data_IF_125247971036
#
_entry.id   IF_125247971036
#
_cell.length_a   1.000
_cell.length_b   1.000
_cell.length_c   1.000
_cell.angle_alpha   90.00
_cell.angle_beta   90.00
_cell.angle_gamma   90.00
#
_symmetry.space_group_name_H-M   'P 1'
#
loop_
_entity.id
_entity.type
_entity.pdbx_description
1 polymer ?
#
# COMPACT_ATOMS: atom_id res chain seq x y z
N UNK A 1 4.16 -21.68 8.39
CA UNK A 1 5.21 -20.20 8.60
C UNK A 1 5.38 -19.82 7.06
N UNK A 2 4.69 -19.28 6.65
CA UNK A 2 5.00 -18.35 5.49
C UNK A 2 5.16 -16.98 5.40
N UNK A 3 5.40 -16.73 4.45
CA UNK A 3 5.62 -15.03 4.15
C UNK A 3 4.83 -14.16 4.08
N UNK A 4 4.72 -13.08 4.88
CA UNK A 4 3.48 -11.79 5.27
C UNK A 4 4.04 -10.66 4.19
N UNK A 5 3.04 -10.88 3.23
CA UNK A 5 3.21 -9.88 1.95
C UNK A 5 2.32 -8.43 2.53
N UNK A 6 1.37 -9.01 3.17
CA UNK A 6 0.62 -7.51 3.44
C UNK A 6 -0.06 -7.43 4.81
N UNK A 7 -0.58 -6.60 5.55
CA UNK A 7 -0.21 -6.91 7.05
C UNK A 7 -2.16 -5.06 7.13
N UNK A 8 -2.89 -5.09 7.89
CA UNK A 8 -3.71 -4.28 7.98
C UNK A 8 -4.56 -4.26 8.87
N UNK A 9 -4.87 -3.01 9.77
CA UNK A 9 -5.39 -3.08 11.52
C UNK A 9 -6.75 -2.90 11.18
N UNK A 10 -7.76 -3.74 11.44
CA UNK A 10 -8.82 -3.44 11.76
C UNK A 10 -9.35 -2.22 11.88
N UNK A 11 -10.37 -0.90 10.93
CA UNK A 11 -10.20 0.50 11.24
C UNK A 11 -10.59 0.76 13.06
N UNK A 12 -11.29 -0.09 13.51
CA UNK A 12 -11.80 0.10 15.36
C UNK A 12 -10.36 -0.50 15.96
N UNK A 13 -9.33 -0.66 15.86
CA UNK A 13 -7.76 -1.01 16.02
C UNK A 13 -8.09 -2.84 16.71
N UNK A 14 -9.20 -3.51 16.96
CA UNK A 14 -9.15 -4.28 17.66
C UNK A 14 -8.49 -5.55 17.36
N UNK A 15 -8.14 -5.57 16.13
CA UNK A 15 -7.82 -6.62 15.66
C UNK A 15 -6.65 -6.05 14.14
N UNK A 16 -5.50 -7.34 14.18
CA UNK A 16 -4.85 -6.92 12.61
C UNK A 16 -5.18 -7.83 12.11
N UNK A 17 -5.18 -7.95 10.80
CA UNK A 17 -5.53 -8.97 9.75
C UNK A 17 -4.09 -9.10 8.84
N UNK A 18 -3.37 -10.54 8.67
CA UNK A 18 -2.12 -10.63 8.09
C UNK A 18 -2.47 -11.70 6.92
N UNK A 19 -1.56 -10.95 6.01
CA UNK A 19 -2.18 -12.15 4.39
C UNK A 19 -0.98 -12.52 3.99
N UNK A 20 -1.22 -13.56 3.91
CA UNK A 20 0.35 -14.77 3.82
C UNK A 20 -0.33 -14.88 2.48
N UNK A 21 1.49 -15.59 1.94
CA UNK A 21 2.26 -16.07 0.89
C UNK A 21 1.32 -17.66 0.13
N UNK A 22 0.72 -17.90 1.26
CA UNK A 22 -0.49 -19.31 1.05
C UNK A 22 -1.85 -18.98 0.83
N UNK A 23 -2.27 -17.71 0.68
CA UNK A 23 -3.26 -17.17 0.39
C UNK A 23 -4.30 -17.62 1.93
N UNK A 24 -3.58 -17.04 2.92
CA UNK A 24 -4.23 -17.47 4.67
C UNK A 24 -4.32 -16.23 4.89
N UNK A 25 -5.69 -15.88 5.88
CA UNK A 25 -5.48 -14.73 6.78
C UNK A 25 -5.40 -15.34 8.21
N UNK A 26 -4.15 -14.67 8.69
CA UNK A 26 -4.21 -14.65 10.31
C UNK A 26 -4.46 -13.13 11.05
N UNK A 27 -5.28 -13.50 11.70
CA UNK A 27 -5.92 -12.77 12.43
C UNK A 27 -5.44 -12.74 13.89
N UNK A 28 -4.46 -11.58 14.57
CA UNK A 28 -4.18 -11.39 15.73
C UNK A 28 -5.03 -10.53 16.61
N UNK A 29 -5.19 -10.45 18.20
CA UNK A 29 -6.07 -9.70 19.07
C UNK A 29 -4.66 -8.22 18.75
N UNK A 30 -5.36 -7.03 18.83
CA UNK A 30 -4.79 -5.56 18.88
C UNK A 30 -4.00 -5.41 19.94
N UNK A 31 -4.46 -6.10 20.95
CA UNK A 31 -3.89 -5.42 22.57
C UNK A 31 -2.92 -6.76 22.89
N UNK A 32 -3.71 -7.88 23.18
CA UNK A 32 -2.90 -8.52 23.69
C UNK A 32 -1.73 -9.42 22.61
N UNK A 33 -1.72 -9.73 20.90
CA UNK A 33 -1.30 -10.10 19.98
C UNK A 33 -0.79 -11.21 20.12
N UNK A 34 -2.20 -12.06 21.14
CA UNK A 34 -2.48 -13.61 20.67
C UNK A 34 -2.97 -13.66 19.52
N UNK A 35 -2.81 -14.92 18.61
CA UNK A 35 -3.24 -15.28 17.96
C UNK A 35 -4.86 -15.73 17.91
N UNK A 36 -5.77 -15.50 16.88
CA UNK A 36 -7.55 -15.45 17.04
C UNK A 36 -7.83 -16.63 16.50
N UNK A 37 -7.59 -15.99 15.26
CA UNK A 37 -7.57 -17.40 13.99
C UNK A 37 -7.20 -17.03 12.82
N UNK A 38 -7.47 -18.24 11.76
CA UNK A 38 -6.62 -18.60 10.64
C UNK A 38 -7.93 -19.35 9.71
N UNK A 39 -7.72 -18.68 8.70
CA UNK A 39 -8.51 -18.45 7.65
C UNK A 39 -8.14 -18.33 6.16
N UNK A 40 -8.57 -19.73 5.39
CA UNK A 40 -8.20 -19.87 3.99
C UNK A 40 -9.02 -19.05 3.03
N UNK A 41 -8.32 -17.54 2.65
CA UNK A 41 -9.25 -16.56 1.95
C UNK A 41 -8.75 -16.77 0.57
N UNK A 42 -7.48 -16.71 0.28
CA UNK A 42 -7.13 -17.32 -1.37
C UNK A 42 -6.61 -18.53 -1.42
N UNK A 43 -6.90 -18.79 -2.47
CA UNK A 43 -5.54 -20.07 -3.38
C UNK A 43 -4.78 -19.82 -3.73
N UNK A 44 -4.27 -18.49 -3.92
CA UNK A 44 -3.00 -17.42 -4.22
C UNK A 44 -2.62 -16.77 -3.11
N UNK A 45 -1.28 -16.20 -3.38
CA UNK A 45 -0.64 -15.28 -2.93
C UNK A 45 -1.34 -14.00 -2.12
N UNK A 46 -1.49 -13.74 -1.40
CA UNK A 46 -2.07 -12.42 -0.95
C UNK A 46 -1.23 -11.25 -0.78
N UNK A 47 -1.55 -10.53 -1.84
CA UNK A 47 -0.82 -9.80 -2.19
C UNK A 47 -0.83 -7.68 -1.09
N UNK A 48 -2.06 -7.48 -1.54
CA UNK A 48 -2.75 -5.99 -1.45
C UNK A 48 -4.22 -6.64 -0.36
N UNK A 49 -4.32 -5.64 0.46
CA UNK A 49 -5.55 -5.73 1.71
C UNK A 49 -5.74 -4.01 1.82
N UNK A 50 -7.02 -3.93 1.55
CA UNK A 50 -7.22 -2.17 2.04
C UNK A 50 -8.84 -2.46 2.64
N UNK A 51 -9.23 -1.92 3.78
CA UNK A 51 -10.09 -1.70 4.37
C UNK A 51 -11.10 -0.32 3.38
N UNK A 52 -12.45 -0.62 3.43
CA UNK A 52 -13.09 0.82 3.08
C UNK A 52 -12.95 1.81 4.53
N UNK A 53 -13.35 3.34 3.62
CA UNK A 53 -13.48 3.95 4.92
C UNK A 53 -14.31 4.31 5.85
N UNK A 54 -15.71 3.53 5.84
CA UNK A 54 -16.79 2.97 6.56
C UNK A 54 -16.06 1.60 7.62
N UNK A 55 -15.10 1.55 7.42
CA UNK A 55 -14.77 0.17 7.64
C UNK A 55 -15.83 -1.25 7.69
N UNK A 56 -16.82 -1.50 6.99
CA UNK A 56 -17.37 -2.37 6.88
C UNK A 56 -17.12 -3.48 5.73
N UNK A 57 -16.16 -3.07 4.84
CA UNK A 57 -15.70 -3.43 3.51
C UNK A 57 -14.25 -4.01 3.77
N UNK A 58 -13.74 -5.27 3.48
CA UNK A 58 -12.36 -5.44 2.99
C UNK A 58 -12.07 -5.82 2.14
N UNK A 59 -11.25 -4.99 1.26
CA UNK A 59 -11.02 -5.69 0.27
C UNK A 59 -9.71 -6.49 0.24
N UNK A 60 -9.72 -7.79 -0.79
CA UNK A 60 -8.48 -8.06 -0.63
C UNK A 60 -7.85 -9.10 -2.29
N UNK A 61 -6.63 -9.13 -2.60
CA UNK A 61 -6.27 -8.87 -4.25
C UNK A 61 -5.16 -9.77 -4.23
N UNK A 62 -4.77 -11.20 -4.74
CA UNK A 62 -4.15 -12.05 -4.85
C UNK A 62 -3.32 -12.22 -5.93
N UNK A 63 -2.08 -12.63 -5.98
CA UNK A 63 -1.59 -13.38 -7.01
C UNK A 63 -1.83 -13.60 -8.28
N UNK A 64 -3.21 -13.68 -8.15
CA UNK A 64 -3.84 -14.54 -9.75
C UNK A 64 -5.07 -13.81 -10.10
N UNK A 65 -4.99 -12.43 -9.61
CA UNK A 65 -5.30 -11.24 -10.49
C UNK A 65 -6.67 -11.02 -9.68
N UNK A 66 -6.80 -11.51 -8.65
CA UNK A 66 -8.37 -11.75 -8.32
C UNK A 66 -8.65 -10.53 -6.87
N UNK A 67 -9.98 -10.19 -7.00
CA UNK A 67 -9.92 -9.31 -6.16
C UNK A 67 -11.23 -9.93 -5.22
N UNK A 68 -11.20 -10.43 -3.54
CA UNK A 68 -12.23 -11.13 -2.82
C UNK A 68 -12.30 -9.69 -2.23
N UNK A 69 -14.03 -9.59 -2.22
CA UNK A 69 -14.71 -8.62 -1.17
C UNK A 69 -15.33 -9.22 0.58
N UNK A 70 -15.01 -8.78 1.31
CA UNK A 70 -15.06 -9.10 3.16
C UNK A 70 -16.16 -8.00 3.34
N UNK A 71 -17.05 -8.91 4.25
CA UNK A 71 -17.42 -7.73 5.39
C UNK A 71 -16.79 -7.73 6.81
N UNK A 72 -17.20 -7.06 7.60
CA UNK A 72 -16.09 -6.88 8.75
C UNK A 72 -16.42 -8.14 9.82
N UNK A 73 -16.80 -9.39 9.21
CA UNK A 73 -17.38 -10.72 10.01
C UNK A 73 -16.60 -11.44 9.25
N UNK A 74 -15.32 -11.25 8.04
CA UNK A 74 -14.69 -11.68 7.09
C UNK A 74 -15.31 -12.97 6.45
N UNK A 75 -16.64 -12.56 5.92
CA UNK A 75 -17.21 -13.35 5.04
C UNK A 75 -16.79 -13.01 3.68
N UNK A 76 -16.62 -13.40 2.70
CA UNK A 76 -16.90 -13.21 1.52
C UNK A 76 -17.78 -13.45 0.42
N UNK A 77 -18.69 -12.32 0.28
CA UNK A 77 -19.47 -12.53 -0.33
C UNK A 77 -19.12 -11.91 -2.03
N UNK A 78 -18.31 -11.30 -2.67
CA UNK A 78 -18.07 -11.09 -3.73
C UNK A 78 -16.88 -11.43 -4.28
N UNK A 79 -16.77 -11.89 -5.75
CA UNK A 79 -15.17 -11.97 -6.13
C UNK A 79 -15.23 -11.55 -7.52
N UNK A 80 -13.94 -11.38 -7.98
CA UNK A 80 -14.07 -10.45 -8.75
C UNK A 80 -12.50 -11.11 -9.69
N UNK A 81 -12.81 -10.92 -11.09
CA UNK A 81 -11.39 -11.48 -11.68
C UNK A 81 -11.36 -10.11 -12.01
N UNK A 82 -10.10 -9.71 -11.72
CA UNK A 82 -9.93 -8.16 -12.02
C UNK A 82 -9.02 -7.74 -12.98
N UNK A 83 -7.79 -8.57 -12.94
CA UNK A 83 -6.59 -8.51 -13.55
C UNK A 83 -6.52 -10.50 -14.08
N UNK A 84 -5.60 -10.49 -15.18
CA UNK A 84 -5.12 -11.60 -15.62
C UNK A 84 -3.56 -12.29 -15.22
N UNK A 85 -3.07 -10.91 -14.94
CA UNK A 85 -1.68 -10.78 -13.81
C UNK A 85 -1.36 -10.45 -12.13
N UNK A 86 -0.25 -10.47 -11.78
CA UNK A 86 0.00 -10.39 -10.55
C UNK A 86 -0.68 -9.43 -10.31
N UNK A 87 -1.91 -9.20 -8.74
CA UNK A 87 -2.28 -7.91 -8.19
C UNK A 87 -1.78 -7.76 -7.26
N UNK A 88 -0.87 -6.33 -7.46
CA UNK A 88 0.32 -5.65 -6.52
C UNK A 88 -0.44 -4.60 -5.08
N UNK A 89 -1.44 -3.90 -5.78
CA UNK A 89 -1.65 -3.22 -4.76
C UNK A 89 -3.26 -2.73 -4.77
N UNK A 90 -3.68 -2.09 -3.49
CA UNK A 90 -4.88 -1.68 -3.79
C UNK A 90 -5.39 -0.48 -2.78
N UNK A 91 -6.51 0.51 -3.72
CA UNK A 91 -6.85 1.80 -2.62
C UNK A 91 -8.05 2.00 -2.85
N UNK A 92 -8.63 2.58 -1.59
CA UNK A 92 -10.05 2.94 -1.62
C UNK A 92 -10.62 4.29 -1.87
N UNK A 93 -11.79 4.76 -2.87
CA UNK A 93 -11.82 6.62 -2.72
C UNK A 93 -12.49 6.70 -1.21
N UNK A 94 -11.96 8.13 -1.00
CA UNK A 94 -12.41 8.11 0.41
C UNK A 94 -13.89 8.36 0.86
N UNK A 95 -14.71 8.22 -0.49
CA UNK A 95 -16.14 8.08 -0.07
C UNK A 95 -16.74 6.56 -0.46
N UNK A 96 -15.55 5.65 -0.32
CA UNK A 96 -15.91 4.47 -0.39
C UNK A 96 -17.08 3.94 -1.60
N UNK A 97 -17.01 5.16 -2.56
CA UNK A 97 -18.14 4.58 -3.94
C UNK A 97 -17.70 3.50 -4.60
N UNK A 98 -16.19 4.07 -4.96
CA UNK A 98 -14.70 3.43 -5.70
C UNK A 98 -13.77 2.88 -5.28
N UNK A 99 -13.05 1.87 -5.71
CA UNK A 99 -11.74 1.52 -5.78
C UNK A 99 -10.79 1.52 -6.98
N UNK A 100 -9.49 1.35 -6.73
CA UNK A 100 -8.69 0.98 -7.84
C UNK A 100 -7.99 0.12 -7.44
N UNK A 101 -7.16 -0.69 -8.65
CA UNK A 101 -6.30 -1.59 -8.37
C UNK A 101 -5.15 -1.78 -9.52
N UNK A 102 -4.18 -2.16 -9.35
CA UNK A 102 -2.86 -2.36 -10.09
C UNK A 102 -2.05 -3.78 -9.59
N UNK A 103 -1.92 -3.99 -11.11
CA UNK A 103 -1.10 -5.69 -11.31
C UNK A 103 0.18 -5.21 -11.87
N UNK A 104 1.01 -6.72 -12.21
CA UNK A 104 2.14 -6.77 -13.24
C UNK A 104 1.57 -6.64 -14.59
N UNK A 105 0.34 -5.88 -14.80
CA UNK A 105 0.18 -5.39 -16.21
C UNK A 105 0.79 -3.56 -16.64
N UNK A 106 0.61 -3.30 -17.56
CA UNK A 106 1.11 -1.97 -17.71
C UNK A 106 -0.33 -1.04 -17.73
N UNK A 107 -1.52 -1.32 -17.21
CA UNK A 107 -2.46 -0.23 -16.60
C UNK A 107 -2.98 -0.69 -15.34
N UNK A 108 -3.48 0.53 -14.42
CA UNK A 108 -4.44 0.21 -13.12
C UNK A 108 -5.60 0.41 -13.73
N UNK A 109 -6.87 -0.48 -12.89
CA UNK A 109 -8.05 -0.62 -13.40
C UNK A 109 -8.62 0.37 -12.36
N UNK A 110 -9.86 1.06 -12.65
CA UNK A 110 -10.92 1.72 -11.65
C UNK A 110 -12.13 0.89 -11.53
N UNK A 111 -13.17 0.72 -10.36
CA UNK A 111 -14.24 -0.04 -10.00
C UNK A 111 -15.37 0.91 -9.70
N UNK A 112 -15.83 0.96 -10.05
CA UNK A 112 -17.46 0.90 -9.05
C UNK A 112 -17.49 0.06 -8.11
N UNK A 113 -17.30 0.56 -6.59
CA UNK A 113 -18.11 -0.62 -5.36
C UNK A 113 -19.63 -1.02 -5.98
N UNK A 114 -20.18 -0.42 -5.68
CA UNK A 114 -21.91 -1.11 -5.29
C UNK A 114 -21.85 -1.66 -6.92
N UNK A 115 -21.68 -1.43 -7.99
CA UNK A 115 -21.85 -2.77 -9.06
C UNK A 115 -20.84 -3.63 -9.35
N UNK A 116 -19.49 -3.59 -8.50
CA UNK A 116 -17.99 -3.97 -9.19
C UNK A 116 -17.77 -4.67 -10.16
N UNK A 117 -18.10 -3.43 -11.29
CA UNK A 117 -18.24 -2.86 -12.76
C UNK A 117 -16.81 -2.37 -12.84
N UNK A 118 -15.88 -2.51 -13.76
CA UNK A 118 -14.82 -1.92 -14.47
C UNK A 118 -15.46 -0.48 -15.35
N UNK A 119 -15.08 0.44 -14.85
CA UNK A 119 -15.60 2.18 -15.16
C UNK A 119 -14.76 2.30 -16.00
N UNK A 120 -12.98 2.35 -15.92
CA UNK A 120 -12.20 2.45 -16.45
C UNK A 120 -10.40 1.89 -16.06
N UNK A 121 -10.05 1.90 -17.50
CA UNK A 121 -8.65 1.80 -17.33
C UNK A 121 -7.47 2.90 -17.75
N UNK A 122 -6.86 2.95 -16.44
CA UNK A 122 -5.27 3.50 -16.68
C UNK A 122 -4.32 3.36 -17.62
N UNK A 123 -4.80 3.68 -19.10
CA UNK A 123 -3.83 3.10 -19.82
C UNK A 123 -2.29 4.45 -20.12
N UNK A 124 -1.13 3.97 -20.11
CA UNK A 124 0.01 4.83 -19.97
C UNK A 124 1.26 4.67 -19.56
N UNK A 125 1.52 3.79 -18.55
CA UNK A 125 2.73 3.27 -17.88
C UNK A 125 3.21 2.14 -19.21
N UNK A 126 4.51 2.53 -19.22
CA UNK A 126 5.11 1.66 -20.40
C UNK A 126 5.50 0.00 -19.79
N UNK A 127 5.43 0.08 -18.35
CA UNK A 127 5.75 -1.43 -17.88
C UNK A 127 4.62 -1.66 -16.48
N UNK A 128 4.45 -2.74 -15.80
CA UNK A 128 4.10 -3.30 -14.88
C UNK A 128 4.06 -2.26 -13.83
N UNK A 129 2.91 -1.82 -13.55
CA UNK A 129 2.34 -1.04 -11.90
C UNK A 129 2.61 -1.97 -10.81
N UNK A 130 3.26 -0.96 -10.08
CA UNK A 130 3.65 -1.99 -8.38
C UNK A 130 2.82 -1.32 -7.47
N UNK A 131 2.18 0.15 -8.38
CA UNK A 131 1.49 0.43 -6.18
C UNK A 131 0.73 1.52 -7.10
N UNK A 132 -0.25 1.66 -6.24
CA UNK A 132 -1.13 2.57 -6.14
C UNK A 132 -1.97 3.33 -5.24
N UNK A 133 -2.35 4.36 -4.60
CA UNK A 133 -2.64 5.07 -3.42
C UNK A 133 -3.64 6.27 -4.39
N UNK A 134 -4.97 6.40 -3.62
CA UNK A 134 -6.04 7.20 -3.76
C UNK A 134 -5.52 8.41 -2.77
N UNK A 135 -6.04 9.31 -3.38
CA UNK A 135 -5.65 10.70 -2.39
C UNK A 135 -6.91 11.22 -1.42
N UNK A 136 -6.74 11.40 -0.27
CA UNK A 136 -7.57 11.02 0.96
C UNK A 136 -8.98 12.48 1.19
N UNK A 137 -8.63 13.38 0.13
CA UNK A 137 -10.05 14.25 0.25
C UNK A 137 -10.46 14.90 -1.37
N UNK A 138 -9.21 14.80 -2.33
CA UNK A 138 -10.00 14.94 -3.72
C UNK A 138 -9.25 13.75 -4.75
N UNK A 139 -10.21 13.73 -5.93
CA UNK A 139 -10.46 12.96 -7.04
C UNK A 139 -9.11 12.79 -7.46
N UNK A 140 -8.36 12.20 -6.94
CA UNK A 140 -7.10 12.06 -7.74
C UNK A 140 -6.08 10.61 -7.68
N UNK A 141 -5.37 9.85 -8.17
CA UNK A 141 -4.45 8.61 -7.91
C UNK A 141 -3.75 8.63 -8.59
N UNK A 142 -2.35 8.16 -7.59
CA UNK A 142 -0.96 8.51 -7.89
C UNK A 142 -0.66 6.77 -8.44
N UNK A 143 -0.04 6.56 -9.35
CA UNK A 143 0.74 4.61 -9.50
C UNK A 143 1.90 5.33 -9.95
N UNK A 144 2.70 3.96 -9.36
CA UNK A 144 4.54 3.80 -9.55
C UNK A 144 4.00 2.17 -9.82
N UNK A 145 5.22 2.95 -10.76
CA UNK A 145 5.85 1.80 -12.06
C UNK A 145 6.77 1.40 -11.82
N UNK A 146 7.36 0.21 -12.78
CA UNK A 146 8.32 -0.74 -13.16
C UNK A 146 9.55 0.21 -14.33
N UNK A 147 8.46 1.36 -14.97
CA UNK A 147 9.14 2.48 -15.69
C UNK A 147 9.76 3.40 -15.13
N UNK A 148 10.02 3.34 -13.80
CA UNK A 148 10.17 4.76 -13.09
C UNK A 148 9.78 5.54 -12.59
N UNK A 149 8.38 5.87 -13.58
CA UNK A 149 7.96 7.09 -13.40
C UNK A 149 6.72 6.76 -12.18
N UNK A 150 6.24 8.21 -11.71
CA UNK A 150 5.31 7.98 -10.86
C UNK A 150 3.76 8.60 -11.92
N UNK A 151 2.88 8.06 -12.26
CA UNK A 151 1.56 9.02 -12.80
C UNK A 151 0.53 9.28 -11.70
N UNK A 152 0.25 10.51 -12.49
CA UNK A 152 -1.35 11.43 -11.41
C UNK A 152 -2.17 11.38 -12.41
N UNK A 153 -3.49 10.36 -11.97
CA UNK A 153 -4.81 10.04 -12.70
C UNK A 153 -5.86 11.09 -12.30
N UNK A 154 -6.82 11.84 -12.97
CA UNK A 154 -7.91 11.91 -12.79
C UNK A 154 -8.81 10.72 -12.95
N UNK A 155 -9.74 10.23 -11.84
CA UNK A 155 -10.33 8.77 -11.80
C UNK A 155 -12.10 9.37 -12.96
N UNK A 156 -12.04 10.38 -13.36
CA UNK A 156 -13.37 11.42 -14.31
C UNK A 156 -12.66 10.78 -15.72
N UNK A 157 -11.18 10.34 -15.84
CA UNK A 157 -10.72 10.74 -17.01
C UNK A 157 -9.58 9.87 -17.43
N UNK A 158 -9.64 9.88 -18.62
CA UNK A 158 -9.10 8.02 -19.12
C UNK A 158 -6.97 8.58 -19.23
N UNK A 159 -7.04 10.12 -19.17
CA UNK A 159 -5.44 10.21 -19.74
C UNK A 159 -4.85 10.66 -18.38
N UNK A 160 -3.54 10.09 -18.35
CA UNK A 160 -2.89 10.95 -17.45
C UNK A 160 -3.02 12.24 -17.12
N UNK A 161 -3.10 12.80 -15.92
CA UNK A 161 -3.10 14.14 -15.86
C UNK A 161 -1.88 15.14 -15.69
N UNK A 162 -0.33 13.99 -15.21
CA UNK A 162 1.04 14.21 -15.36
C UNK A 162 1.91 12.94 -15.23
N UNK A 163 2.87 13.18 -15.93
CA UNK A 163 4.38 12.07 -15.31
C UNK A 163 4.82 12.87 -14.71
N UNK A 164 5.67 12.36 -13.53
CA UNK A 164 6.37 13.06 -12.60
C UNK A 164 8.05 11.84 -12.66
N UNK A 165 8.69 12.10 -13.01
CA UNK A 165 10.54 11.91 -13.23
C UNK A 165 10.96 11.59 -12.24
N UNK A 166 10.67 10.96 -11.04
CA UNK A 166 11.09 11.38 -9.67
C UNK A 166 12.16 10.11 -9.47
N UNK A 167 11.80 8.92 -10.06
CA UNK A 167 13.44 8.17 -9.62
C UNK A 167 14.03 7.38 -11.16
N UNK A 168 15.42 6.93 -10.29
CA UNK A 168 16.36 6.49 -11.94
C UNK A 168 15.83 4.56 -11.68
N UNK A 169 15.16 4.06 -10.71
CA UNK A 169 14.77 2.74 -10.60
C UNK A 169 13.51 2.51 -10.45
N UNK A 170 13.08 1.36 -10.01
CA UNK A 170 11.38 1.05 -9.71
C UNK A 170 11.00 1.46 -8.79
N UNK A 171 10.07 1.96 -9.35
CA UNK A 171 9.00 2.57 -7.80
C UNK A 171 8.17 1.67 -7.35
N UNK A 172 8.48 1.50 -5.83
CA UNK A 172 8.22 0.12 -5.37
C UNK A 172 6.72 0.57 -4.68
N UNK A 173 6.79 1.86 -4.12
CA UNK A 173 5.68 1.50 -3.08
C UNK A 173 5.57 3.48 -3.36
N UNK A 174 3.87 3.63 -3.41
CA UNK A 174 3.71 5.62 -3.12
C UNK A 174 2.55 5.58 -2.51
N UNK A 175 2.84 6.48 -1.41
CA UNK A 175 1.28 6.87 -0.33
C UNK A 175 1.26 8.32 -0.34
N UNK A 176 -0.10 8.73 -0.24
CA UNK A 176 -0.58 9.98 -0.03
C UNK A 176 -0.45 10.23 1.34
N UNK A 177 -0.28 11.26 2.29
CA UNK A 177 -0.04 11.86 3.22
C UNK A 177 -1.55 11.98 3.70
N UNK A 178 -1.76 11.72 5.08
CA UNK A 178 -2.70 11.84 5.36
C UNK A 178 -4.03 12.87 5.42
N UNK A 179 -2.60 14.69 5.37
CA UNK A 179 -3.34 15.59 5.40
C UNK A 179 -3.97 16.02 3.59
N UNK A 180 -3.23 14.94 2.36
CA UNK A 180 -3.37 15.28 1.18
C UNK A 180 -2.42 16.50 0.87
N UNK A 181 -1.36 16.69 1.24
CA UNK A 181 -0.91 17.86 0.38
C UNK A 181 0.99 17.33 0.06
N UNK A 182 1.18 16.29 0.56
CA UNK A 182 2.35 15.09 -0.01
C UNK A 182 2.38 13.69 -0.69
N UNK A 183 3.10 13.55 -1.16
CA UNK A 183 3.01 12.07 -2.09
C UNK A 183 4.68 12.14 -1.56
N UNK A 184 4.29 10.56 -0.87
CA UNK A 184 6.11 9.93 -0.57
C UNK A 184 6.00 8.85 -1.79
N UNK A 185 6.99 8.60 -2.32
CA UNK A 185 7.66 7.56 -3.18
C UNK A 185 8.51 6.93 -2.89
N UNK A 186 8.79 5.46 -2.75
CA UNK A 186 10.23 5.00 -2.49
C UNK A 186 10.30 4.07 -3.38
N UNK A 187 11.74 3.88 -3.91
CA UNK A 187 11.74 2.97 -4.67
C UNK A 187 13.12 2.25 -4.76
N UNK A 188 13.58 1.10 -5.77
CA UNK A 188 15.23 0.06 -5.66
C UNK A 188 16.04 1.29 -5.58
N UNK A 189 16.03 2.54 -6.00
CA UNK A 189 17.34 3.62 -5.88
C UNK A 189 17.60 3.78 -4.45
N UNK A 190 16.45 3.16 -3.56
CA UNK A 190 17.18 3.35 -1.98
C UNK A 190 17.39 5.09 -1.67
N UNK A 191 16.37 5.23 -2.60
CA UNK A 191 15.74 6.95 -1.70
C UNK A 191 14.42 6.83 -2.18
N UNK A 192 13.93 7.83 -0.70
CA UNK A 192 11.76 8.11 -0.41
C UNK A 192 12.43 9.53 -0.96
N UNK A 193 11.41 10.10 -2.12
CA UNK A 193 11.02 10.96 -2.76
C UNK A 193 9.95 11.50 -2.17
N UNK A 194 9.54 12.42 -1.63
CA UNK A 194 8.22 13.43 -1.35
C UNK A 194 8.60 14.84 -1.97
N UNK A 195 7.09 14.74 -2.95
CA UNK A 195 6.62 15.55 -3.33
C UNK A 195 5.76 15.88 -3.17
N UNK A 196 5.46 17.96 -3.37
CA UNK A 196 4.18 18.59 -3.17
C UNK A 196 3.17 19.01 -4.18
N UNK A 197 2.27 17.94 -3.75
CA UNK A 197 1.30 18.06 -5.30
C UNK A 197 1.33 20.19 -6.01
N UNK A 198 0.43 20.71 -4.95
CA UNK A 198 0.60 21.73 -4.90
C UNK A 198 1.68 22.91 -6.06
N UNK A 199 3.03 22.17 -5.99
CA UNK A 199 4.31 23.01 -6.10
C UNK A 199 4.24 21.97 -7.93
N UNK A 200 3.92 20.38 -7.70
CA UNK A 200 4.55 19.60 -8.57
C UNK A 200 5.95 19.37 -8.66
N UNK A 201 6.61 19.76 -7.72
CA UNK A 201 8.07 19.07 -7.60
C UNK A 201 8.50 18.96 -6.46
N UNK A 202 9.25 18.10 -6.46
CA UNK A 202 10.33 17.17 -5.48
C UNK A 202 10.45 17.91 -3.95
N UNK A 203 9.90 18.16 -3.11
CA UNK A 203 10.62 19.30 -1.75
C UNK A 203 11.90 18.07 -0.97
N UNK A 204 11.45 17.28 -0.87
CA UNK A 204 12.69 16.50 -0.10
C UNK A 204 13.28 14.92 -0.57
N UNK A 205 14.19 14.37 -0.45
CA UNK A 205 15.13 12.97 -0.55
C UNK A 205 15.36 12.77 0.56
N UNK A 206 14.75 11.76 1.08
CA UNK A 206 15.02 11.30 2.51
C UNK A 206 16.33 10.26 1.81
N UNK A 207 17.59 9.80 2.43
CA UNK A 207 18.82 9.44 2.60
C UNK A 207 18.65 8.59 3.79
N UNK A 208 19.04 6.74 3.47
CA UNK A 208 19.27 5.92 4.81
C UNK A 208 18.98 4.85 4.92
N UNK A 209 18.61 4.40 3.86
CA UNK A 209 19.14 2.62 3.85
C UNK A 209 19.69 2.41 2.76
N UNK A 210 20.21 1.09 3.15
CA UNK A 210 20.98 0.54 2.51
C UNK A 210 21.17 -0.42 1.25
N UNK A 211 19.47 -1.03 1.33
CA UNK A 211 19.27 -1.79 -0.08
C UNK A 211 17.84 -0.90 -0.30
N UNK A 212 16.99 -1.48 -1.69
CA UNK A 212 15.93 -1.03 -1.63
C UNK A 212 14.80 -0.72 -0.95
N UNK A 213 14.05 0.14 -0.98
CA UNK A 213 12.32 0.47 -0.64
C UNK A 213 11.41 -0.45 -0.43
N UNK A 214 10.84 -1.20 0.09
CA UNK A 214 9.82 -2.52 -0.12
C UNK A 214 8.39 -1.59 0.50
N UNK A 215 8.40 -0.88 1.83
CA UNK A 215 7.36 -0.45 2.58
C UNK A 215 7.51 1.13 2.57
N UNK A 216 6.50 1.51 2.83
CA UNK A 216 5.98 2.52 2.84
C UNK A 216 4.08 3.05 4.13
N UNK A 217 4.76 3.69 4.78
CA UNK A 217 3.32 4.07 5.84
C UNK A 217 3.45 5.43 6.94
N UNK A 218 2.62 6.00 6.56
CA UNK A 218 2.30 7.12 6.91
C UNK A 218 2.18 7.15 8.28
N UNK A 219 2.32 7.61 9.19
CA UNK A 219 1.82 8.27 10.57
C UNK A 219 0.39 8.70 10.52
N UNK A 220 -1.01 8.01 11.67
CA UNK A 220 -2.16 8.25 11.11
C UNK A 220 -2.35 9.67 11.60
N UNK A 221 -1.91 10.39 12.78
CA UNK A 221 -2.22 10.98 13.12
C UNK A 221 -1.35 12.38 13.76
N UNK A 222 -0.36 12.14 14.02
CA UNK A 222 0.70 12.86 13.56
C UNK A 222 1.41 13.48 12.08
N UNK A 223 1.22 14.97 11.53
CA UNK A 223 1.18 15.17 10.69
C UNK A 223 3.07 15.26 10.32
N UNK A 224 3.49 14.43 9.11
CA UNK A 224 5.18 14.51 8.97
C UNK A 224 5.57 13.44 9.19
N UNK A 225 5.04 12.38 10.37
CA UNK A 225 5.50 11.55 11.00
C UNK A 225 5.30 10.20 9.43
N UNK A 226 6.72 9.33 9.19
CA UNK A 226 6.32 7.95 8.39
C UNK A 226 7.51 7.33 8.60
N UNK A 227 7.21 6.06 8.31
CA UNK A 227 8.01 4.68 8.32
C UNK A 227 8.27 4.51 7.18
N UNK A 228 9.11 3.46 7.01
CA UNK A 228 9.56 2.93 5.88
C UNK A 228 10.72 1.40 6.23
N UNK A 229 9.76 0.93 4.96
CA UNK A 229 10.89 -1.14 5.36
C UNK A 229 11.68 -1.29 4.25
N UNK A 230 12.97 -1.48 4.13
CA UNK A 230 13.97 -1.91 3.44
C UNK A 230 13.72 -3.46 2.78
N UNK A 231 14.86 -3.88 2.13
CA UNK A 231 14.57 -5.32 1.71
C UNK A 231 15.41 -5.85 2.32
N UNK A 232 16.17 -5.33 3.10
CA UNK A 232 17.38 -5.79 4.10
C UNK A 232 16.70 -6.02 5.49
N UNK A 233 15.56 -5.35 5.85
CA UNK A 233 14.64 -5.83 7.04
C UNK A 233 15.20 -4.91 7.83
N UNK A 234 15.70 -3.34 7.60
CA UNK A 234 15.68 -2.60 7.93
C UNK A 234 14.40 -1.19 8.34
N UNK A 235 14.18 -1.38 9.07
CA UNK A 235 13.08 -0.05 9.70
C UNK A 235 13.78 1.49 9.72
N UNK A 236 13.06 2.31 9.10
CA UNK A 236 13.61 3.79 9.12
C UNK A 236 12.17 4.82 9.47
N UNK A 237 12.77 5.46 10.58
CA UNK A 237 11.29 6.19 10.93
C UNK A 237 12.05 7.57 10.55
N UNK A 238 10.94 8.59 10.03
CA UNK A 238 11.37 9.57 9.61
C UNK A 238 10.67 11.25 9.94
N UNK A 239 11.16 11.77 10.16
CA UNK A 239 10.48 13.24 10.24
C UNK A 239 10.53 14.27 9.42
N UNK A 240 9.12 14.73 8.93
CA UNK A 240 9.27 15.70 7.16
C UNK A 240 9.43 16.94 7.69
N UNK A 241 9.92 17.39 8.93
CA UNK A 241 10.42 18.67 9.06
C UNK A 241 11.93 18.33 9.88
N UNK A 242 12.54 17.26 9.87
CA UNK A 242 13.64 17.20 10.27
C UNK A 242 14.55 17.42 8.78
N UNK A 243 16.27 17.59 8.87
CA UNK A 243 17.01 17.06 8.06
C UNK A 243 16.53 15.40 7.17
N UNK A 244 17.00 15.54 5.80
CA UNK A 244 17.20 14.32 5.25
C UNK A 244 17.28 12.76 5.71
N UNK A 245 17.97 12.47 7.16
CA UNK A 245 18.33 11.57 7.86
C UNK A 245 17.18 10.70 8.68
N UNK A 246 17.30 9.90 9.16
CA UNK A 246 16.24 8.79 9.85
C UNK A 246 16.27 9.44 10.95
N UNK A 247 15.34 9.99 11.50
CA UNK A 247 15.02 10.22 12.69
C UNK A 247 15.87 9.10 13.44
N UNK A 248 14.88 7.67 13.71
CA UNK A 248 15.68 6.54 14.19
C UNK A 248 15.79 5.30 13.22
N UNK A 249 16.70 4.36 12.47
CA UNK A 249 17.20 2.95 12.09
C UNK A 249 16.91 1.94 13.06
N UNK A 250 16.22 0.99 12.97
CA UNK A 250 16.57 -0.14 13.55
C UNK A 250 16.73 -0.96 12.30
N UNK A 251 18.13 -1.28 12.38
CA UNK A 251 18.81 -2.12 11.86
C UNK A 251 18.55 -3.36 12.51
N UNK A 252 18.28 -4.32 11.20
CA UNK A 252 17.79 -6.19 11.92
C UNK A 252 16.63 -6.37 12.62
N UNK A 253 15.69 -5.54 12.47
CA UNK A 253 14.21 -5.48 12.61
C UNK A 253 13.72 -6.68 12.54
N UNK A 254 14.02 -7.15 11.36
CA UNK A 254 13.76 -8.53 10.65
C UNK A 254 14.63 -8.83 9.83
N UNK A 255 15.21 -10.73 9.63
CA UNK A 255 15.76 -11.01 8.64
C UNK A 255 15.54 -11.07 7.49
N UNK A 256 14.75 -10.24 6.91
CA UNK A 256 14.13 -10.58 5.65
C UNK A 256 13.58 -9.56 5.28
N UNK A 257 13.24 -8.84 3.81
CA UNK A 257 12.84 -8.18 3.51
C UNK A 257 11.09 -7.88 3.67
N UNK A 258 11.13 -6.63 4.34
CA UNK A 258 9.76 -6.05 4.69
C UNK A 258 8.64 -5.47 3.59
N UNK A 259 7.72 -6.39 3.69
CA UNK A 259 6.42 -6.02 2.43
C UNK A 259 5.70 -5.02 2.97
N UNK A 260 5.33 -5.18 4.58
CA UNK A 260 4.25 -4.49 4.44
C UNK A 260 4.12 -3.51 6.43
N UNK A 261 4.10 -2.02 6.22
CA UNK A 261 4.23 -1.70 7.60
C UNK A 261 2.34 -1.07 7.60
N UNK A 262 2.18 -1.68 8.68
CA UNK A 262 0.67 -0.92 9.50
C UNK A 262 0.50 -0.41 10.59
N UNK A 263 0.16 1.11 10.64
CA UNK A 263 -0.02 1.60 12.08
C UNK A 263 -1.34 1.37 12.27
N UNK A 264 -1.11 1.38 13.61
CA UNK A 264 -2.50 1.45 14.39
C UNK A 264 -3.49 2.84 14.36
N UNK A 265 -4.52 2.69 14.11
CA UNK A 265 -5.57 3.73 13.83
C UNK A 265 -5.24 5.16 14.93
N UNK A 266 -4.74 4.63 16.26
CA UNK A 266 -4.37 5.68 16.94
C UNK A 266 -3.19 6.12 17.35
N UNK A 267 -2.00 5.64 16.18
CA UNK A 267 -0.46 5.71 16.08
C UNK A 267 0.77 5.34 17.06
N UNK A 268 -0.06 4.51 17.99
CA UNK A 268 1.04 4.54 19.35
C UNK A 268 1.31 2.92 18.58
N UNK A 269 1.10 2.07 17.58
CA UNK A 269 1.67 0.48 17.77
C UNK A 269 2.04 0.46 16.20
N UNK A 270 3.06 -0.39 15.22
CA UNK A 270 3.06 -0.24 14.07
C UNK A 270 3.64 -2.27 13.99
N UNK A 271 2.69 -2.37 13.16
CA UNK A 271 3.13 -3.80 12.45
C UNK A 271 3.70 -4.10 11.54
N UNK A 272 4.96 -4.42 11.55
CA UNK A 272 5.57 -4.72 10.03
C UNK A 272 5.31 -6.32 9.58
N UNK A 273 5.15 -6.56 8.00
CA UNK A 273 4.93 -7.84 7.99
C UNK A 273 6.42 -8.00 6.77
N UNK A 274 7.26 -9.73 7.51
CA UNK A 274 8.36 -9.64 6.43
C UNK A 274 8.51 -11.10 6.06
N UNK A 275 9.34 -11.36 5.08
CA UNK A 275 9.85 -12.49 4.75
C UNK A 275 10.15 -12.99 4.95
N UNK A 276 10.80 -13.02 6.60
CA UNK A 276 11.08 -14.31 7.26
C UNK A 276 9.88 -14.96 8.00
N UNK A 277 8.82 -15.12 7.57
CA UNK A 277 7.81 -15.62 7.93
C UNK A 277 7.08 -15.26 9.35
N UNK A 278 7.49 -13.78 10.00
CA UNK A 278 7.44 -12.72 11.11
C UNK A 278 6.58 -11.56 11.22
N UNK A 279 5.51 -11.33 11.95
CA UNK A 279 4.95 -9.88 11.89
C UNK A 279 5.00 -9.28 12.90
#
# INVERSE_FOLDING_TARGET
>A
RCAINCVEWQPNGQRVLTGSQTGEFTLWNGVHFNFENLMQAHTASIRAMKWTPDGANLLSGDSSGLIKVWNANYFCFKQIEAHQETLRDLSVSPSGAKFVSCADENAAKLWDFPTFKEERTFNGHGWEVKTIDWHPSMSLVATGSKDFNIKLWDPRQSEAITTIYAHKSVVGRVRWSPNGQWLISGSRDQLIKMMDVRKMSIDKVFKGHTREITSLSWHPTAVGIFCSGSYDGQICHWDVAQDSKPVESLIGAHDGSIWALAYHPLGHLMVSGSHDNCT
#
